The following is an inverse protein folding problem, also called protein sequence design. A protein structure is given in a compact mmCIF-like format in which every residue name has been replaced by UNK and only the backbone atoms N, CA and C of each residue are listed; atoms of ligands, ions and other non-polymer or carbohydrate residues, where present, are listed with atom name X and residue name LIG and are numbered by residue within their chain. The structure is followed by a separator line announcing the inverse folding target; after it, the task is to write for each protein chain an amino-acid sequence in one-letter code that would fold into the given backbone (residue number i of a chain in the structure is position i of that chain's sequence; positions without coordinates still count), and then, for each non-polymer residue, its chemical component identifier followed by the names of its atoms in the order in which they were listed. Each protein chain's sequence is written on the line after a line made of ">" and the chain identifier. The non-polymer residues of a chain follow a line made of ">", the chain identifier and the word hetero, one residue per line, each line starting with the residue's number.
data_IF_939578257063
#
_entry.id   IF_939578257063
#
_cell.length_a   1.000
_cell.length_b   1.000
_cell.length_c   1.000
_cell.angle_alpha   90.00
_cell.angle_beta   90.00
_cell.angle_gamma   90.00
#
_symmetry.space_group_name_H-M   'P 1'
#
loop_
_entity.id
_entity.type
_entity.pdbx_description
1 polymer ?
#
# COMPACT_ATOMS: atom_id res chain seq x y z
N UNK A 1 14.06 -1.31 -18.15
CA UNK A 1 13.16 -1.38 -16.93
C UNK A 1 13.02 -3.05 -16.65
N UNK A 2 13.42 -3.18 -15.04
CA UNK A 2 13.52 -4.56 -14.94
C UNK A 2 11.96 -4.65 -14.93
N UNK A 3 11.44 -5.67 -15.24
CA UNK A 3 10.05 -6.24 -15.30
C UNK A 3 10.46 -6.56 -13.72
N UNK A 4 9.15 -6.26 -12.90
CA UNK A 4 9.53 -6.97 -11.58
C UNK A 4 8.42 -7.88 -11.18
N UNK A 5 8.93 -9.37 -11.60
CA UNK A 5 7.30 -10.16 -11.69
C UNK A 5 7.17 -10.93 -10.40
N UNK A 6 5.69 -10.33 -10.23
CA UNK A 6 5.21 -10.11 -8.72
C UNK A 6 4.45 -11.18 -8.76
N UNK A 7 4.99 -12.17 -7.77
CA UNK A 7 4.24 -13.48 -7.12
C UNK A 7 3.60 -13.20 -5.65
N UNK A 8 4.29 -12.52 -4.97
CA UNK A 8 4.17 -12.72 -3.44
C UNK A 8 4.37 -11.29 -3.05
N UNK A 9 3.16 -11.23 -2.39
CA UNK A 9 2.48 -9.65 -2.20
C UNK A 9 2.57 -9.33 -0.42
N UNK A 10 2.95 -8.70 0.03
CA UNK A 10 2.59 -8.64 1.47
C UNK A 10 1.83 -6.72 1.99
N UNK A 11 0.84 -7.05 2.84
CA UNK A 11 0.04 -6.55 2.83
C UNK A 11 0.82 -6.30 4.37
N UNK A 12 1.50 -5.32 5.01
CA UNK A 12 1.26 -4.78 6.20
C UNK A 12 0.30 -3.87 7.03
N UNK A 13 0.11 -4.71 8.40
CA UNK A 13 -1.22 -4.02 8.72
C UNK A 13 -0.94 -4.15 10.34
N UNK A 14 -1.44 -2.54 10.79
CA UNK A 14 -0.95 -2.54 12.60
C UNK A 14 -2.11 -1.82 13.15
N UNK A 15 -1.80 -1.62 14.49
CA UNK A 15 -2.87 -1.36 15.72
C UNK A 15 -3.83 0.46 15.26
N UNK A 16 -5.01 0.67 14.98
CA UNK A 16 -5.37 1.93 14.64
C UNK A 16 -4.90 2.44 13.33
N UNK A 17 -5.09 1.33 12.15
CA UNK A 17 -4.76 1.07 10.62
C UNK A 17 -6.58 2.05 10.17
N UNK A 18 -6.53 2.70 9.49
CA UNK A 18 -7.47 2.85 8.17
C UNK A 18 -7.99 1.14 7.67
N UNK A 19 -9.36 1.03 8.19
CA UNK A 19 -8.91 -0.80 7.34
C UNK A 19 -9.50 -0.50 6.05
N UNK A 20 -9.84 0.60 5.42
CA UNK A 20 -10.37 0.97 4.14
C UNK A 20 -9.08 1.38 3.17
N UNK A 21 -8.28 2.07 3.68
CA UNK A 21 -6.91 2.01 3.01
C UNK A 21 -6.14 0.60 2.75
N UNK A 22 -6.58 -0.05 3.97
CA UNK A 22 -5.68 -1.95 3.53
C UNK A 22 -6.92 -2.58 2.39
N UNK A 23 -8.56 -2.70 2.97
CA UNK A 23 -9.00 -3.65 2.12
C UNK A 23 -9.39 -3.46 0.12
N UNK A 24 -9.03 -1.80 0.42
CA UNK A 24 -9.56 -1.62 -1.07
C UNK A 24 -8.12 -1.98 -2.00
N UNK A 25 -6.97 -1.78 -1.44
CA UNK A 25 -5.95 -2.64 -2.55
C UNK A 25 -6.36 -3.58 -2.40
N UNK A 26 -5.92 -4.35 -1.38
CA UNK A 26 -6.07 -6.03 -0.97
C UNK A 26 -6.96 -6.73 -1.81
N UNK A 27 -8.60 -6.07 -2.17
CA UNK A 27 -9.50 -6.30 -2.66
C UNK A 27 -8.97 -6.82 -4.59
N UNK A 28 -8.32 -5.52 -4.86
CA UNK A 28 -8.16 -5.89 -6.41
C UNK A 28 -6.97 -6.66 -6.32
N UNK A 29 -6.11 -6.58 -5.78
CA UNK A 29 -4.56 -7.29 -5.76
C UNK A 29 -4.91 -8.77 -5.68
N UNK A 30 -5.98 -8.94 -4.76
CA UNK A 30 -6.08 -10.87 -4.21
C UNK A 30 -6.84 -11.24 -6.06
N UNK A 31 -7.83 -10.32 -6.34
CA UNK A 31 -8.42 -10.92 -7.60
C UNK A 31 -7.31 -11.19 -8.79
N UNK A 32 -6.04 -10.95 -8.67
CA UNK A 32 -5.22 -11.55 -9.61
C UNK A 32 -5.18 -12.78 -9.56
N UNK A 33 -5.22 -13.16 -9.11
CA UNK A 33 -5.10 -14.48 -8.19
C UNK A 33 -6.76 -15.58 -8.83
N UNK A 34 -7.46 -15.12 -8.13
CA UNK A 34 -9.03 -15.33 -8.05
C UNK A 34 -9.66 -15.29 -9.41
N UNK A 35 -9.80 -14.25 -10.12
CA UNK A 35 -9.81 -13.99 -11.59
C UNK A 35 -9.36 -15.14 -12.65
N UNK A 36 -8.18 -15.43 -12.23
CA UNK A 36 -7.03 -16.40 -13.19
C UNK A 36 -6.21 -15.31 -14.34
N UNK A 37 -6.53 -14.24 -13.40
CA UNK A 37 -4.77 -13.20 -14.38
C UNK A 37 -3.73 -14.19 -14.13
N UNK A 38 -3.22 -13.85 -13.13
CA UNK A 38 -2.51 -14.88 -12.88
C UNK A 38 -2.52 -15.69 -11.61
N UNK A 39 -2.45 -17.36 -11.29
CA UNK A 39 -3.05 -17.94 -10.69
C UNK A 39 -1.79 -18.23 -9.49
N UNK A 40 -0.82 -18.11 -9.79
CA UNK A 40 0.48 -17.97 -9.04
C UNK A 40 0.68 -16.98 -8.02
N UNK A 41 -0.22 -15.95 -8.21
CA UNK A 41 0.06 -14.98 -7.18
C UNK A 41 -0.61 -15.24 -5.65
N UNK A 42 0.46 -15.17 -4.37
CA UNK A 42 -0.68 -15.18 -3.74
C UNK A 42 -0.06 -13.73 -2.81
N UNK A 43 -0.52 -14.03 -1.61
CA UNK A 43 -0.94 -13.05 -0.91
C UNK A 43 -0.68 -12.89 0.77
N UNK A 44 -0.18 -12.50 1.76
CA UNK A 44 0.25 -12.51 3.02
C UNK A 44 0.01 -11.01 3.97
N UNK A 45 -1.00 -11.38 4.49
CA UNK A 45 -1.49 -10.39 5.81
C UNK A 45 -0.61 -10.25 6.93
N UNK A 46 0.24 -9.28 6.68
CA UNK A 46 1.65 -9.14 8.26
C UNK A 46 1.21 -7.96 9.00
N UNK A 47 1.08 -8.38 10.13
CA UNK A 47 0.87 -7.63 11.51
C UNK A 47 1.96 -7.07 12.34
N UNK A 48 2.09 -5.85 12.32
CA UNK A 48 3.29 -5.61 13.85
C UNK A 48 2.52 -5.68 15.00
N UNK A 49 1.47 -6.56 15.36
CA UNK A 49 1.00 -7.17 16.68
C UNK A 49 0.23 -8.34 15.95
N UNK A 50 -0.56 -9.47 16.65
CA UNK A 50 -0.92 -10.90 16.59
C UNK A 50 -2.44 -10.40 16.06
N UNK A 51 -3.07 -9.32 16.94
CA UNK A 51 -4.45 -8.51 16.96
C UNK A 51 -4.46 -7.36 16.55
N UNK A 52 -5.14 -7.12 15.57
CA UNK A 52 -5.08 -5.41 14.86
C UNK A 52 -6.77 -5.23 15.59
N UNK A 53 -6.47 -3.67 15.74
CA UNK A 53 -7.93 -2.80 16.51
C UNK A 53 -7.86 -2.27 15.50
N UNK A 54 -8.60 -1.48 14.74
CA UNK A 54 -8.94 0.34 14.28
C UNK A 54 -9.50 0.97 15.61
N UNK A 55 -9.81 2.21 15.24
CA UNK A 55 -10.35 3.23 16.52
C UNK A 55 -11.87 2.54 16.21
N UNK A 56 -12.42 1.93 15.54
CA UNK A 56 -13.90 1.95 15.88
C UNK A 56 -14.00 0.69 16.10
N UNK A 57 -13.21 -0.40 16.61
CA UNK A 57 -13.26 -1.73 17.77
C UNK A 57 -13.29 -2.84 16.70
N UNK A 58 -13.35 -2.68 15.56
CA UNK A 58 -13.23 -3.40 14.38
C UNK A 58 -11.63 -4.40 14.23
N UNK A 59 -11.90 -5.68 14.35
CA UNK A 59 -10.91 -6.33 14.72
C UNK A 59 -10.02 -7.20 13.83
N UNK A 60 -8.71 -7.39 13.30
CA UNK A 60 -8.08 -8.40 12.24
C UNK A 60 -7.21 -9.19 12.77
N UNK A 61 -7.10 -10.37 13.14
CA UNK A 61 -5.86 -11.35 12.90
C UNK A 61 -5.13 -11.38 11.90
N UNK A 62 -3.68 -11.20 11.60
CA UNK A 62 -3.33 -10.58 10.92
C UNK A 62 -2.48 -12.51 10.59
N UNK A 63 -2.11 -12.99 9.29
CA UNK A 63 -1.32 -14.21 8.65
C UNK A 63 -0.15 -14.37 9.75
N UNK A 64 0.54 -13.62 10.05
CA UNK A 64 1.89 -13.56 11.00
C UNK A 64 1.81 -11.85 11.18
N UNK A 65 3.00 -12.00 11.69
CA UNK A 65 3.85 -10.68 13.07
C UNK A 65 5.16 -10.45 12.28
N UNK A 66 4.99 -9.75 12.19
CA UNK A 66 7.03 -9.38 11.38
C UNK A 66 7.59 -10.71 10.49
N UNK A 67 6.67 -11.25 10.00
CA UNK A 67 7.13 -12.04 8.97
C UNK A 67 8.54 -11.10 7.74
N UNK A 68 9.36 -12.68 7.96
CA UNK A 68 10.61 -11.88 6.84
C UNK A 68 10.29 -11.70 5.39
N UNK A 69 10.57 -10.18 5.02
CA UNK A 69 9.87 -9.43 3.77
C UNK A 69 10.86 -9.65 2.57
N UNK A 70 11.98 -10.71 3.03
CA UNK A 70 12.81 -11.07 1.59
C UNK A 70 11.91 -12.11 0.82
N UNK A 71 10.88 -12.71 1.06
CA UNK A 71 10.41 -13.46 0.79
C UNK A 71 8.79 -13.32 -0.55
N UNK A 72 9.11 -11.91 -0.68
CA UNK A 72 7.73 -11.22 -1.21
C UNK A 72 8.36 -10.18 -2.10
N UNK A 73 7.51 -9.62 -3.26
CA UNK A 73 7.78 -8.75 -4.52
C UNK A 73 7.45 -7.62 -4.63
N UNK A 74 6.07 -7.45 -3.60
CA UNK A 74 5.37 -6.12 -3.80
C UNK A 74 4.86 -5.92 -1.98
N UNK A 75 5.56 -4.99 -1.43
CA UNK A 75 4.89 -4.60 -0.32
C UNK A 75 3.99 -3.30 -0.09
N UNK A 76 3.17 -3.78 0.45
CA UNK A 76 1.79 -3.10 0.15
C UNK A 76 1.65 -2.33 1.80
N UNK A 77 1.73 -0.38 2.44
CA UNK A 77 1.39 -0.10 3.55
C UNK A 77 0.74 0.73 3.86
N UNK A 78 -0.77 0.49 4.13
CA UNK A 78 -1.73 1.35 4.23
C UNK A 78 -1.64 2.79 5.55
N UNK A 79 -2.21 3.87 5.56
CA UNK A 79 -2.78 4.26 6.41
C UNK A 79 -3.36 4.55 8.18
N UNK A 80 -3.32 5.01 8.46
CA UNK A 80 -4.31 5.21 9.56
C UNK A 80 -3.84 6.66 11.50
N UNK A 81 -4.56 6.14 11.87
CA UNK A 81 -3.98 6.61 13.48
C UNK A 81 -2.89 5.87 14.01
N UNK A 82 -2.72 4.91 13.24
CA UNK A 82 -1.35 4.28 13.80
C UNK A 82 -0.27 4.47 13.75
N UNK A 83 0.07 5.03 12.34
CA UNK A 83 1.43 6.00 11.52
C UNK A 83 1.88 6.26 12.35
N UNK A 84 1.06 7.70 13.33
CA UNK A 84 1.50 8.71 14.46
C UNK A 84 2.80 8.01 15.52
N UNK A 85 2.19 6.53 16.07
CA UNK A 85 3.06 5.88 16.86
C UNK A 85 4.22 5.33 16.26
N UNK A 86 3.90 4.74 14.99
CA UNK A 86 4.61 4.03 14.30
C UNK A 86 6.33 4.82 13.76
N UNK A 87 5.89 6.27 13.21
CA UNK A 87 7.13 7.05 13.08
C UNK A 87 8.21 6.79 14.10
N UNK A 88 7.90 6.52 15.16
CA UNK A 88 9.02 6.73 16.35
C UNK A 88 9.29 5.20 16.76
N UNK A 89 8.27 4.28 16.11
CA UNK A 89 9.09 2.69 16.54
C UNK A 89 9.63 2.52 15.55
N UNK A 90 11.27 1.98 16.46
CA UNK A 90 12.44 1.56 15.66
C UNK A 90 12.03 0.07 15.22
N UNK A 91 11.41 -0.44 15.82
CA UNK A 91 11.07 -2.06 14.92
C UNK A 91 10.44 -2.04 13.74
N UNK A 92 9.33 -1.31 13.92
CA UNK A 92 8.74 -0.83 12.66
C UNK A 92 9.33 -0.66 11.91
N UNK A 93 9.92 0.39 11.98
CA UNK A 93 10.99 1.10 10.64
C UNK A 93 12.05 0.66 10.16
N UNK A 94 13.07 -0.18 11.36
CA UNK A 94 13.70 -1.49 10.50
C UNK A 94 13.34 -2.26 9.62
N UNK A 95 12.22 -2.98 10.20
CA UNK A 95 11.32 -3.85 9.55
C UNK A 95 10.83 -3.47 8.18
N UNK A 96 10.28 -2.58 7.84
CA UNK A 96 10.00 -1.66 6.78
C UNK A 96 11.28 -1.30 5.73
N UNK A 97 12.46 -1.42 6.60
CA UNK A 97 14.06 -0.68 5.44
C UNK A 97 14.70 -2.20 5.51
N UNK A 98 14.06 -2.93 6.03
CA UNK A 98 14.63 -4.75 5.51
C UNK A 98 13.56 -5.10 4.06
N UNK A 99 12.62 -3.89 3.50
CA UNK A 99 12.46 -4.32 2.12
C UNK A 99 13.75 -4.42 1.42
N UNK A 100 14.57 -3.25 1.75
CA UNK A 100 15.75 -2.81 0.48
C UNK A 100 14.75 -1.64 -0.48
N UNK A 101 15.12 -1.62 -1.44
CA UNK A 101 15.27 -0.82 -2.51
C UNK A 101 15.35 -0.90 -3.91
N UNK A 102 15.20 -2.59 -4.18
CA UNK A 102 15.29 -2.79 -5.33
C UNK A 102 13.60 -3.69 -6.43
N UNK A 103 12.95 -3.59 -5.12
CA UNK A 103 11.53 -4.10 -5.19
C UNK A 103 10.72 -3.34 -4.95
N UNK A 104 9.07 -3.30 -5.50
CA UNK A 104 8.77 -2.06 -5.27
C UNK A 104 7.67 -2.24 -3.85
N UNK A 105 7.01 -1.41 -3.96
CA UNK A 105 6.62 -0.54 -2.03
C UNK A 105 5.54 0.35 -2.71
N UNK A 106 4.55 0.05 -1.96
CA UNK A 106 3.47 1.08 -2.35
C UNK A 106 2.45 1.23 -1.12
N UNK A 107 2.20 2.84 -0.72
CA UNK A 107 1.30 3.12 0.32
C UNK A 107 -0.32 4.22 0.03
N UNK A 108 -0.64 3.85 1.00
CA UNK A 108 -2.25 4.49 0.85
C UNK A 108 -1.67 5.18 2.22
N UNK A 109 -2.42 7.02 1.63
CA UNK A 109 -2.96 8.14 3.10
C UNK A 109 -1.50 8.16 3.87
N UNK A 110 -1.74 7.95 5.25
CA UNK A 110 -0.51 8.12 5.96
C UNK A 110 0.49 7.23 5.99
N UNK A 111 0.26 6.18 5.30
CA UNK A 111 1.19 4.79 4.95
C UNK A 111 2.44 5.45 4.31
N UNK A 112 2.32 6.74 3.31
CA UNK A 112 3.72 7.44 3.22
C UNK A 112 4.66 7.94 3.71
N UNK A 113 4.12 8.20 5.10
CA UNK A 113 4.63 8.80 6.32
C UNK A 113 5.75 7.69 6.66
N UNK A 114 5.47 6.21 6.88
CA UNK A 114 6.21 5.66 6.96
C UNK A 114 7.60 4.82 5.94
N UNK A 115 6.87 5.22 4.86
CA UNK A 115 7.79 5.18 3.80
C UNK A 115 8.84 5.96 3.77
N UNK A 116 8.10 7.35 4.07
CA UNK A 116 9.29 8.28 3.87
C UNK A 116 10.20 8.52 5.21
N UNK A 117 9.87 8.48 6.28
CA UNK A 117 10.46 7.97 7.56
C UNK A 117 11.59 6.39 7.46
N UNK A 118 11.29 5.52 6.31
CA UNK A 118 12.43 4.75 6.14
C UNK A 118 13.55 4.93 5.50
N UNK A 119 13.00 5.84 4.44
CA UNK A 119 14.20 6.84 3.35
C UNK A 119 13.69 6.44 1.95
N UNK A 120 12.42 6.21 1.85
CA UNK A 120 11.76 5.41 0.46
C UNK A 120 11.96 6.74 -0.71
N UNK A 121 11.48 7.93 0.03
CA UNK A 121 10.91 8.79 -0.50
C UNK A 121 12.32 10.10 -0.73
N UNK A 122 13.07 10.00 -0.41
CA UNK A 122 14.04 10.73 -0.56
C UNK A 122 14.66 11.04 -2.31
N UNK A 123 14.29 12.40 -2.11
CA UNK A 123 14.57 12.54 -3.64
C UNK A 123 13.36 12.24 -4.54
N UNK A 124 12.53 12.20 -3.84
CA UNK A 124 10.71 11.71 -4.87
C UNK A 124 9.73 12.34 -5.32
N UNK A 125 8.99 12.24 -5.72
CA UNK A 125 8.15 12.97 -5.50
C UNK A 125 6.86 11.84 -4.36
N UNK A 126 6.03 12.60 -3.74
CA UNK A 126 5.11 11.41 -2.90
C UNK A 126 3.66 12.25 -2.89
N UNK A 127 2.86 11.49 -2.01
CA UNK A 127 1.46 12.11 -2.07
C UNK A 127 1.13 11.03 -0.74
N UNK A 128 0.15 11.60 0.24
CA UNK A 128 -0.50 11.44 1.23
C UNK A 128 -2.24 11.81 1.28
N UNK A 129 -2.71 11.66 2.74
CA UNK A 129 -3.64 12.09 2.83
C UNK A 129 -3.62 14.05 3.02
N UNK A 130 -4.82 14.36 2.31
CA UNK A 130 -4.41 15.87 2.43
C UNK A 130 -4.29 16.86 3.56
N UNK A 131 -4.94 16.12 4.79
CA UNK A 131 -4.85 16.81 6.35
C UNK A 131 -2.92 16.46 6.42
N UNK A 132 -2.19 15.54 6.06
CA UNK A 132 -0.38 15.27 6.31
C UNK A 132 0.37 15.72 5.22
N UNK A 133 -0.45 16.30 4.35
CA UNK A 133 0.85 17.36 3.13
C UNK A 133 2.10 17.67 3.96
N UNK A 134 2.14 18.50 5.53
CA UNK A 134 2.75 19.41 6.00
C UNK A 134 3.70 18.56 6.63
N UNK A 135 3.39 16.99 6.97
CA UNK A 135 4.06 16.22 7.74
C UNK A 135 4.81 15.28 6.64
N UNK A 136 4.41 15.03 5.97
CA UNK A 136 5.08 14.25 4.72
C UNK A 136 6.29 15.43 4.12
N UNK A 137 6.36 16.30 3.40
CA UNK A 137 7.44 17.14 2.95
C UNK A 137 8.87 17.16 4.12
N UNK A 138 9.07 16.75 4.59
CA UNK A 138 10.39 16.52 5.46
C UNK A 138 11.24 14.87 4.73
N UNK A 139 10.36 14.57 4.40
CA UNK A 139 10.53 12.93 4.09
C UNK A 139 11.03 12.79 2.07
N UNK A 140 10.38 14.10 1.91
CA UNK A 140 10.45 13.57 0.33
C UNK A 140 10.63 14.94 -0.52
N UNK A 141 11.07 15.09 -2.01
CA UNK A 141 11.21 16.30 -2.35
C UNK A 141 10.49 17.12 -2.80
N UNK A 142 9.01 16.53 -3.26
CA UNK A 142 7.65 17.29 -3.51
C UNK A 142 6.56 16.64 -3.30
N UNK A 143 5.81 17.38 -2.61
CA UNK A 143 4.72 16.86 -2.10
C UNK A 143 3.52 17.23 -3.22
N UNK A 144 2.88 15.92 -3.93
CA UNK A 144 1.64 16.13 -4.90
C UNK A 144 0.73 16.50 -4.57
N UNK A 145 -0.31 17.38 -4.58
CA UNK A 145 -1.61 17.75 -4.03
C UNK A 145 -2.61 17.63 -4.87
N UNK A 146 -2.17 17.37 -6.32
CA UNK A 146 -3.35 17.50 -7.22
C UNK A 146 -3.32 16.16 -8.50
N UNK A 147 -2.86 14.71 -7.40
CA UNK A 147 -3.09 13.60 -8.08
C UNK A 147 -3.40 12.81 -6.92
N UNK A 148 -4.29 11.54 -7.52
CA UNK A 148 -4.49 10.44 -6.42
C UNK A 148 -3.36 9.33 -6.59
N UNK A 149 -2.77 9.52 -7.29
CA UNK A 149 -1.53 8.16 -7.24
C UNK A 149 -0.59 9.05 -8.02
N UNK A 150 0.22 8.78 -7.06
CA UNK A 150 1.72 9.00 -7.88
C UNK A 150 2.85 8.31 -7.75
N UNK A 151 3.56 7.89 -9.26
CA UNK A 151 4.53 6.96 -9.09
C UNK A 151 5.92 6.98 -9.54
N UNK A 152 7.14 7.23 -8.62
CA UNK A 152 8.26 7.10 -9.03
C UNK A 152 9.11 5.61 -9.09
N UNK A 153 8.45 4.74 -9.88
CA UNK A 153 9.06 3.59 -10.42
C UNK A 153 8.59 2.67 -9.47
N UNK A 154 9.96 2.54 -8.44
CA UNK A 154 9.20 1.20 -6.90
C UNK A 154 8.48 1.72 -6.28
N UNK A 155 8.74 2.76 -6.01
CA UNK A 155 7.81 3.66 -5.20
C UNK A 155 6.34 4.35 -5.86
N UNK A 156 5.78 3.66 -4.80
CA UNK A 156 3.87 4.42 -5.50
C UNK A 156 3.01 5.18 -4.17
N UNK A 157 2.54 6.35 -4.17
CA UNK A 157 2.17 6.64 -3.15
C UNK A 157 0.83 6.98 -3.08
N UNK A 158 0.01 7.09 -2.68
CA UNK A 158 -1.60 7.36 -3.05
C UNK A 158 -1.96 8.07 -2.04
N UNK A 159 -3.09 9.07 -2.58
CA UNK A 159 -3.95 9.86 -1.19
C UNK A 159 -5.11 9.02 0.01
N UNK A 160 -5.72 9.65 0.03
CA UNK A 160 -6.71 9.35 1.27
C UNK A 160 -7.44 7.94 1.39
N UNK A 161 -7.57 6.99 2.06
CA UNK A 161 -9.05 6.53 2.27
C UNK A 161 -8.89 5.78 0.98
N UNK A 162 -10.39 6.21 0.39
CA UNK A 162 -10.41 5.53 -0.73
C UNK A 162 -10.02 5.39 -2.43
N UNK A 163 -8.45 6.22 -1.99
CA UNK A 163 -7.48 5.89 -2.99
C UNK A 163 -6.72 4.85 -2.48
N UNK A 164 -6.73 3.80 -2.10
CA UNK A 164 -6.88 2.24 -2.15
C UNK A 164 -6.89 1.50 -3.05
N UNK A 165 -8.41 2.18 -3.66
CA UNK A 165 -8.98 1.26 -4.92
C UNK A 165 -9.11 1.32 -5.85
N UNK A 166 -8.01 2.56 -6.16
CA UNK A 166 -7.30 3.53 -7.15
C UNK A 166 -6.09 3.24 -7.37
N UNK A 167 -4.97 2.97 -6.07
CA UNK A 167 -4.07 2.59 -6.19
C UNK A 167 -3.47 0.90 -6.42
N UNK A 168 -4.51 0.19 -5.57
CA UNK A 168 -5.05 -1.10 -6.06
C UNK A 168 -5.29 -1.56 -7.44
N UNK A 169 -6.18 -0.82 -8.30
CA UNK A 169 -6.24 -1.25 -9.73
C UNK A 169 -4.59 -0.38 -10.45
N UNK A 170 -4.33 0.63 -9.71
CA UNK A 170 -3.38 1.40 -10.99
C UNK A 170 -2.35 -0.07 -10.60
N UNK A 171 -1.63 -0.22 -9.37
CA UNK A 171 -0.78 -1.55 -9.37
C UNK A 171 -1.36 -2.85 -10.25
N UNK A 172 -2.18 -3.32 -10.38
CA UNK A 172 -2.80 -4.38 -11.11
C UNK A 172 -2.62 -4.47 -12.44
N UNK A 173 -2.82 -2.81 -13.18
CA UNK A 173 -2.20 -2.49 -14.41
C UNK A 173 -0.53 -2.28 -14.79
N UNK A 174 -0.08 -1.78 -13.78
CA UNK A 174 1.33 -2.05 -13.90
C UNK A 174 1.83 -3.52 -13.67
N UNK A 175 1.38 -3.90 -13.01
CA UNK A 175 2.17 -5.32 -13.03
C UNK A 175 1.88 -6.42 -13.79
N UNK A 176 0.96 -6.66 -14.10
CA UNK A 176 -0.32 -7.61 -14.97
C UNK A 176 -1.31 -6.55 -16.27
N UNK A 177 -1.21 -5.88 -16.71
CA UNK A 177 -1.22 -4.87 -17.44
C UNK A 177 -2.69 -4.46 -17.69
N UNK A 178 -3.13 -3.57 -18.49
CA UNK A 178 -4.41 -2.68 -18.43
C UNK A 178 -5.80 -3.86 -18.96
N UNK A 179 -5.79 -4.77 -19.20
CA UNK A 179 -6.57 -5.94 -19.91
C UNK A 179 -6.91 -6.76 -18.16
N UNK A 180 -6.12 -6.81 -17.84
CA UNK A 180 -6.52 -7.42 -15.87
C UNK A 180 -6.98 -6.68 -15.36
N UNK A 181 -6.67 -5.35 -15.45
CA UNK A 181 -7.16 -4.26 -14.39
C UNK A 181 -8.66 -4.12 -14.75
N UNK A 182 -8.83 -4.21 -16.72
CA UNK A 182 -10.50 -3.57 -16.73
C UNK A 182 -10.98 -4.75 -16.48
N UNK A 183 -10.81 -6.14 -16.29
CA UNK A 183 -11.12 -7.55 -15.73
C UNK A 183 -11.63 -7.37 -14.41
N UNK A 184 -10.33 -7.01 -13.49
CA UNK A 184 -11.24 -6.77 -12.50
C UNK A 184 -12.12 -5.53 -11.79
N UNK A 185 -11.74 -4.49 -12.30
CA UNK A 185 -12.48 -3.21 -11.98
C UNK A 185 -13.42 -3.59 -12.45
N UNK A 186 -14.17 -4.51 -13.67
CA UNK A 186 -15.20 -4.89 -14.06
C UNK A 186 -16.22 -5.77 -13.35
N UNK A 187 -15.08 -6.57 -12.41
CA UNK A 187 -15.87 -7.70 -11.66
C UNK A 187 -16.21 -7.32 -10.41
N UNK A 188 -15.32 -5.89 -10.14
CA UNK A 188 -15.16 -5.17 -8.36
C UNK A 188 -16.61 -4.31 -8.99
N UNK A 189 -17.57 -4.27 -10.06
CA UNK A 189 -18.26 -2.88 -10.55
C UNK A 189 -18.27 -1.82 -9.77
N UNK A 190 -16.59 -1.60 -9.92
CA UNK A 190 -15.77 -0.34 -9.72
C UNK A 190 -15.97 0.33 -11.16
N UNK A 191 -17.27 1.09 -11.51
CA UNK A 191 -17.19 1.64 -12.89
C UNK A 191 -17.32 3.05 -11.87
N UNK A 192 -15.70 4.04 -12.90
CA UNK A 192 -15.89 5.40 -12.42
C UNK A 192 -17.14 5.65 -12.01
N UNK A 193 -17.43 5.86 -10.40
CA UNK A 193 -17.81 6.33 -9.60
C UNK A 193 -18.62 7.81 -10.23
N UNK A 194 -19.68 8.32 -11.29
CA UNK A 194 -20.20 9.25 -11.67
C UNK A 194 -21.11 9.14 -10.26
N UNK A 195 -21.58 10.04 -9.32
CA UNK A 195 -22.96 10.52 -8.40
C UNK A 195 -24.07 11.03 -9.45
N UNK A 196 -23.78 11.52 -10.69
CA UNK A 196 -24.16 12.39 -11.89
C UNK A 196 -23.17 12.71 -12.62
#
# INVERSE_FOLDING_TARGET
>A
MVDHVIKRIAFLVFPHLTFLDFVGAYDSLRRVATLAVDPEVTHRIIGTAPEIVDDSGLVMKPDAVYEDLRAFDLLYVPGGFGTRRLLDDERCIAYLKSWGRERPIASVCTGSLLLGRAGYLTGKRATTHHNAYDLLRPYCADVVTDRRVVDEGLVVTAGGVASSLDLGLYLVEKHWGRAARERISAQMEYRSYSPI
#
